data_IF_419465494559
#
_entry.id   IF_419465494559
#
_cell.length_a   1.000
_cell.length_b   1.000
_cell.length_c   1.000
_cell.angle_alpha   90.00
_cell.angle_beta   90.00
_cell.angle_gamma   90.00
#
_symmetry.space_group_name_H-M   'P 1'
#
loop_
_entity.id
_entity.type
_entity.pdbx_description
1 polymer ?
#
# COMPACT_ATOMS: atom_id res chain seq x y z
N UNK A 1 -69.54 6.27 -59.62
CA UNK A 1 -68.95 5.09 -58.92
C UNK A 1 -67.31 5.34 -59.05
N UNK A 2 -66.54 5.31 -58.40
CA UNK A 2 -66.31 5.66 -57.19
C UNK A 2 -65.01 6.61 -56.55
N UNK A 3 -65.18 7.26 -56.08
CA UNK A 3 -64.40 8.15 -55.57
C UNK A 3 -63.57 7.42 -54.28
N UNK A 4 -62.41 8.27 -54.22
CA UNK A 4 -61.23 7.38 -53.25
C UNK A 4 -60.95 7.95 -51.96
N UNK A 5 -60.78 7.81 -50.87
CA UNK A 5 -61.30 8.72 -50.04
C UNK A 5 -60.04 9.41 -49.37
N UNK A 6 -60.49 10.51 -49.13
CA UNK A 6 -59.07 11.14 -48.09
C UNK A 6 -59.79 11.03 -46.50
N UNK A 7 -58.70 10.79 -46.19
CA UNK A 7 -58.69 10.60 -44.32
C UNK A 7 -56.57 10.31 -44.00
N UNK A 8 -56.16 11.28 -43.64
CA UNK A 8 -56.42 12.28 -42.33
C UNK A 8 -55.52 11.35 -41.01
N UNK A 9 -54.13 12.18 -40.84
CA UNK A 9 -53.24 11.92 -40.15
C UNK A 9 -52.55 13.06 -39.88
N UNK A 10 -52.51 14.69 -39.63
CA UNK A 10 -52.35 15.11 -37.91
C UNK A 10 -51.09 14.53 -36.91
N UNK A 11 -50.10 15.04 -37.24
CA UNK A 11 -49.30 15.45 -36.46
C UNK A 11 -48.93 14.54 -34.97
N UNK A 12 -47.55 13.97 -35.22
CA UNK A 12 -46.95 14.45 -33.93
C UNK A 12 -44.97 14.02 -34.44
N UNK A 13 -44.78 15.55 -34.01
CA UNK A 13 -43.06 15.24 -34.03
C UNK A 13 -42.61 14.95 -32.26
N UNK A 14 -42.50 14.46 -32.86
CA UNK A 14 -41.99 13.72 -31.31
C UNK A 14 -40.25 14.17 -31.46
N UNK A 15 -39.93 15.30 -30.93
CA UNK A 15 -38.76 15.88 -30.45
C UNK A 15 -38.62 15.06 -29.25
N UNK A 16 -37.87 13.70 -29.40
CA UNK A 16 -37.08 13.05 -28.32
C UNK A 16 -36.22 14.15 -27.51
N UNK A 17 -36.85 15.16 -26.64
CA UNK A 17 -35.71 15.97 -26.06
C UNK A 17 -34.39 15.08 -25.33
N UNK A 18 -33.39 14.73 -25.96
CA UNK A 18 -32.07 14.28 -25.52
C UNK A 18 -31.97 15.18 -23.59
N UNK A 19 -32.70 14.83 -23.02
CA UNK A 19 -31.85 15.21 -21.49
C UNK A 19 -31.02 14.58 -21.49
N UNK A 20 -29.48 15.29 -21.86
CA UNK A 20 -28.28 15.28 -21.36
C UNK A 20 -28.37 15.92 -20.04
N UNK A 21 -28.54 15.30 -19.24
CA UNK A 21 -28.35 15.79 -17.54
C UNK A 21 -26.97 15.57 -17.59
N UNK A 22 -26.37 16.58 -18.36
CA UNK A 22 -24.91 16.60 -17.50
C UNK A 22 -25.04 17.00 -15.94
N UNK A 23 -24.71 16.52 -14.89
CA UNK A 23 -24.72 17.13 -13.77
C UNK A 23 -23.46 17.52 -13.35
N UNK A 24 -23.08 19.04 -13.66
CA UNK A 24 -21.95 19.81 -13.93
C UNK A 24 -22.08 20.16 -12.26
N UNK A 25 -21.74 19.31 -10.65
CA UNK A 25 -22.01 18.62 -9.84
C UNK A 25 -20.21 18.37 -9.76
N UNK A 26 -19.06 18.65 -9.27
CA UNK A 26 -17.56 18.34 -9.00
C UNK A 26 -17.94 17.07 -8.01
N UNK A 27 -17.84 15.55 -8.28
CA UNK A 27 -17.85 14.73 -7.55
C UNK A 27 -16.70 14.05 -7.22
N UNK A 28 -16.60 13.33 -6.49
CA UNK A 28 -15.42 12.24 -5.91
C UNK A 28 -14.95 11.84 -6.81
N UNK A 29 -13.60 11.26 -6.88
CA UNK A 29 -12.83 10.44 -8.20
C UNK A 29 -12.87 8.67 -7.43
N UNK A 30 -13.68 8.40 -8.11
CA UNK A 30 -13.50 6.95 -7.41
C UNK A 30 -12.95 5.74 -8.71
N UNK A 31 -11.83 4.83 -8.30
CA UNK A 31 -11.27 4.38 -9.39
C UNK A 31 -10.78 3.01 -8.14
N UNK A 32 -10.77 1.46 -9.46
CA UNK A 32 -10.51 0.60 -9.08
C UNK A 32 -8.54 0.74 -9.07
N UNK A 33 -8.09 0.49 -8.18
CA UNK A 33 -6.43 0.27 -8.45
C UNK A 33 -5.68 -1.27 -7.71
N UNK A 34 -4.76 -1.57 -8.12
CA UNK A 34 -3.93 -2.22 -7.54
C UNK A 34 -3.18 -1.95 -6.59
N UNK A 35 -2.84 -2.09 -5.28
CA UNK A 35 -2.12 -2.05 -4.17
C UNK A 35 -1.21 -2.87 -3.80
N UNK A 36 0.00 -3.15 -3.27
CA UNK A 36 0.62 -3.98 -2.66
C UNK A 36 1.29 -3.71 -1.45
N UNK A 37 1.06 -4.72 -0.36
CA UNK A 37 1.09 -3.98 1.26
C UNK A 37 2.31 -5.30 1.35
N UNK A 38 3.39 -4.44 2.25
CA UNK A 38 4.41 -4.92 2.69
C UNK A 38 4.56 -6.49 3.39
N UNK A 39 5.02 -7.53 3.83
CA UNK A 39 5.22 -8.07 4.78
C UNK A 39 5.63 -7.48 6.25
N UNK A 40 6.47 -6.57 5.98
CA UNK A 40 6.90 -5.11 6.84
C UNK A 40 5.93 -4.66 7.68
N UNK A 41 6.28 -4.24 8.90
CA UNK A 41 5.14 -2.86 9.29
C UNK A 41 6.48 -1.49 8.90
N UNK A 42 5.49 -0.44 8.92
CA UNK A 42 6.35 1.05 9.02
C UNK A 42 5.70 1.73 10.06
N UNK A 43 6.79 2.66 10.37
CA UNK A 43 6.46 3.61 11.67
C UNK A 43 5.83 5.26 11.41
N UNK A 44 4.62 6.25 11.51
CA UNK A 44 4.54 7.08 11.18
C UNK A 44 4.77 8.60 12.47
N UNK A 45 4.72 9.08 12.26
CA UNK A 45 4.59 10.21 13.85
C UNK A 45 3.01 11.11 13.33
N UNK A 46 2.08 10.65 13.81
CA UNK A 46 0.81 11.43 14.07
C UNK A 46 1.14 12.97 13.96
N UNK A 47 -0.20 14.01 13.17
CA UNK A 47 0.63 15.36 13.70
C UNK A 47 -0.19 15.50 14.86
N UNK A 48 1.11 16.58 15.81
CA UNK A 48 0.74 16.78 17.12
C UNK A 48 0.85 15.76 18.15
N UNK A 49 1.80 14.45 17.75
CA UNK A 49 1.96 13.50 18.49
C UNK A 49 3.75 14.19 18.42
N UNK A 50 4.40 13.49 19.86
CA UNK A 50 5.96 12.89 19.59
C UNK A 50 6.16 11.73 19.92
N UNK A 51 4.99 11.16 19.46
CA UNK A 51 5.18 9.28 19.90
C UNK A 51 5.04 8.74 17.97
N UNK A 52 5.84 8.32 17.94
CA UNK A 52 5.72 7.12 16.60
C UNK A 52 4.85 5.74 16.92
N UNK A 53 3.71 5.42 16.13
CA UNK A 53 2.98 4.43 15.78
C UNK A 53 3.39 3.49 15.01
N UNK A 54 3.13 2.17 14.82
CA UNK A 54 3.29 0.98 13.86
C UNK A 54 2.37 1.60 12.57
N UNK A 55 2.37 0.96 11.72
CA UNK A 55 1.63 1.07 10.51
C UNK A 55 1.79 -0.01 9.31
N UNK A 56 0.84 -0.33 8.43
CA UNK A 56 1.14 -0.66 7.34
C UNK A 56 2.25 0.15 6.05
N UNK A 57 2.78 -0.80 5.41
CA UNK A 57 3.46 0.13 4.43
C UNK A 57 2.76 -0.47 2.89
N UNK A 58 2.39 0.62 2.42
CA UNK A 58 1.76 0.45 0.75
C UNK A 58 2.11 0.99 0.31
N UNK A 59 1.76 0.16 -1.28
CA UNK A 59 2.40 1.09 -2.37
C UNK A 59 1.55 0.59 -3.68
N UNK A 60 0.30 1.84 -4.36
CA UNK A 60 -0.45 2.02 -5.12
C UNK A 60 0.16 1.85 -6.20
N UNK A 61 -0.50 1.32 -7.43
CA UNK A 61 0.85 0.75 -8.79
C UNK A 61 0.82 2.01 -9.57
N UNK A 62 1.97 2.53 -10.41
CA UNK A 62 2.72 3.52 -10.76
C UNK A 62 3.23 4.15 -9.72
N UNK A 63 3.66 4.33 -7.92
CA UNK A 63 4.11 4.90 -7.35
C UNK A 63 5.78 4.01 -7.13
N UNK A 64 6.80 4.60 -6.65
CA UNK A 64 8.12 3.79 -6.77
C UNK A 64 8.04 3.27 -5.45
N UNK A 65 7.53 4.16 -4.18
CA UNK A 65 8.20 4.30 -2.84
C UNK A 65 6.80 3.82 -2.21
N UNK A 66 6.82 2.79 -1.07
CA UNK A 66 6.07 2.63 0.18
C UNK A 66 5.89 4.02 0.55
N UNK A 67 4.25 3.61 1.32
CA UNK A 67 3.93 4.94 1.93
C UNK A 67 3.13 4.68 3.22
N UNK A 68 3.41 4.89 4.52
CA UNK A 68 2.93 4.37 5.74
C UNK A 68 1.13 4.79 5.52
N UNK A 69 0.50 3.38 5.87
CA UNK A 69 -1.08 3.57 6.26
C UNK A 69 -1.40 2.82 7.25
N UNK A 70 -2.59 3.55 8.28
CA UNK A 70 -2.70 3.03 9.52
C UNK A 70 -3.42 1.57 9.42
N UNK A 71 -3.27 0.85 10.44
CA UNK A 71 -3.67 -0.70 9.64
C UNK A 71 -5.49 -0.95 9.29
N UNK A 72 -6.09 0.25 10.46
CA UNK A 72 -7.67 0.47 9.28
C UNK A 72 -7.38 1.52 8.15
N UNK A 73 -6.64 1.85 7.45
CA UNK A 73 -6.42 2.35 6.54
C UNK A 73 -7.58 1.97 5.30
N UNK A 74 -7.74 1.13 5.18
CA UNK A 74 -8.03 -0.12 4.27
C UNK A 74 -9.53 -0.79 5.04
N UNK A 75 -10.50 -0.16 4.60
CA UNK A 75 -12.04 -0.93 5.12
C UNK A 75 -11.79 -2.50 4.34
N UNK A 76 -12.05 -2.92 5.31
CA UNK A 76 -12.63 -4.74 4.99
C UNK A 76 -10.93 -5.14 4.86
N UNK A 77 -10.05 -4.31 5.20
CA UNK A 77 -8.49 -5.49 5.13
C UNK A 77 -8.49 -5.32 6.33
N UNK A 78 -7.54 -7.21 6.74
CA UNK A 78 -7.16 -7.39 7.87
C UNK A 78 -6.05 -7.84 7.59
N UNK A 79 -4.56 -6.75 8.35
CA UNK A 79 -3.18 -6.93 7.75
C UNK A 79 -2.48 -8.35 8.65
N UNK A 80 -2.23 -9.10 8.37
CA UNK A 80 -1.15 -9.80 8.59
C UNK A 80 0.13 -9.56 8.85
N UNK A 81 0.98 -8.87 9.83
CA UNK A 81 2.56 -9.09 9.65
C UNK A 81 3.20 -10.24 8.83
N UNK A 82 4.11 -10.42 8.54
CA UNK A 82 5.10 -11.43 7.94
C UNK A 82 4.20 -11.86 6.15
N UNK A 83 3.17 -10.97 5.75
CA UNK A 83 2.38 -11.50 4.21
C UNK A 83 2.56 -10.10 3.62
N UNK A 84 3.19 -10.89 2.21
CA UNK A 84 3.08 -9.58 1.15
C UNK A 84 1.44 -9.58 0.62
N UNK A 85 1.05 -8.74 0.43
CA UNK A 85 -0.32 -8.78 -0.28
C UNK A 85 -0.23 -8.09 -1.55
N UNK A 86 -1.04 -8.21 -2.75
CA UNK A 86 -1.19 -7.72 -4.09
C UNK A 86 -2.61 -7.52 -3.78
N UNK A 87 -3.57 -6.43 -3.19
CA UNK A 87 -4.99 -6.03 -3.16
C UNK A 87 -5.61 -5.40 -4.65
N UNK A 88 -6.79 -5.54 -4.85
CA UNK A 88 -7.55 -4.40 -5.79
C UNK A 88 -8.18 -3.76 -4.91
N UNK A 89 -8.02 -2.17 -4.39
CA UNK A 89 -8.87 -1.56 -3.62
C UNK A 89 -9.60 -0.40 -4.37
N UNK A 90 -10.73 -0.10 -3.88
CA UNK A 90 -11.17 0.80 -4.49
C UNK A 90 -11.10 2.08 -3.76
N UNK A 91 -10.35 3.05 -4.82
CA UNK A 91 -9.50 4.35 -4.13
C UNK A 91 -10.74 5.55 -4.35
N UNK A 92 -11.05 6.36 -3.25
CA UNK A 92 -12.13 7.49 -3.01
C UNK A 92 -11.42 8.48 -2.80
N UNK A 93 -11.07 9.41 -3.96
CA UNK A 93 -10.58 10.83 -3.56
C UNK A 93 -11.51 11.69 -3.42
N UNK A 94 -11.97 12.48 -2.11
CA UNK A 94 -12.61 13.18 -2.15
C UNK A 94 -12.37 14.65 -2.51
N UNK A 95 -13.32 14.83 -3.05
CA UNK A 95 -13.01 16.51 -3.41
C UNK A 95 -12.79 17.85 -2.48
N UNK A 96 -14.05 17.58 -1.19
CA UNK A 96 -13.78 18.06 -0.16
C UNK A 96 -13.25 17.48 1.06
N UNK A 97 -12.29 17.40 1.07
CA UNK A 97 -11.70 16.62 2.54
C UNK A 97 -12.20 17.30 3.52
N UNK A 98 -12.05 16.82 4.77
CA UNK A 98 -11.96 17.82 6.24
C UNK A 98 -10.91 17.81 6.20
N UNK A 99 -10.56 19.25 6.95
CA UNK A 99 -9.33 19.97 7.24
C UNK A 99 -7.69 19.37 7.65
N UNK A 100 -8.43 18.14 8.65
CA UNK A 100 -7.62 17.28 9.51
C UNK A 100 -7.42 15.88 8.94
N UNK A 101 -8.21 15.65 7.63
CA UNK A 101 -8.11 14.07 7.25
C UNK A 101 -7.46 14.15 6.13
N UNK A 102 -7.06 12.98 5.66
CA UNK A 102 -6.85 12.53 4.14
C UNK A 102 -8.19 12.41 3.60
N UNK A 103 -7.30 13.25 2.22
CA UNK A 103 -8.54 13.33 1.24
C UNK A 103 -8.51 12.15 0.67
N UNK A 104 -8.15 10.69 0.84
CA UNK A 104 -8.06 9.55 0.15
C UNK A 104 -8.82 8.14 0.85
N UNK A 105 -9.83 7.80 0.79
CA UNK A 105 -10.25 6.50 1.37
C UNK A 105 -10.14 5.38 0.31
N UNK A 106 -9.55 4.01 1.16
CA UNK A 106 -9.54 2.84 0.70
C UNK A 106 -10.74 2.05 1.16
N UNK A 107 -11.04 1.12 -0.17
CA UNK A 107 -12.07 0.22 0.38
C UNK A 107 -11.67 -1.07 -0.11
N UNK A 108 -11.32 -2.46 0.50
CA UNK A 108 -11.11 -3.89 -0.10
C UNK A 108 -12.44 -3.85 -1.10
N UNK A 109 -11.76 -4.58 -2.15
CA UNK A 109 -12.48 -4.94 -3.27
C UNK A 109 -12.54 -6.54 -3.20
N UNK A 110 -10.90 -7.18 -3.40
CA UNK A 110 -10.10 -8.46 -3.10
C UNK A 110 -9.14 -8.51 -2.99
N UNK A 111 -8.56 -9.74 -2.53
CA UNK A 111 -7.25 -10.00 -2.23
C UNK A 111 -6.63 -11.05 -3.16
N UNK A 112 -5.92 -10.42 -4.51
CA UNK A 112 -5.40 -10.76 -5.62
C UNK A 112 -4.31 -11.66 -5.08
N UNK A 113 -3.37 -11.69 -4.20
CA UNK A 113 -2.67 -12.63 -3.82
C UNK A 113 -2.42 -12.35 -2.32
N UNK A 114 -1.65 -13.48 -1.11
CA UNK A 114 -1.08 -13.45 0.03
C UNK A 114 -0.34 -13.98 -0.24
N UNK A 115 0.76 -13.75 0.03
CA UNK A 115 2.06 -14.64 0.05
C UNK A 115 2.95 -14.46 1.79
N UNK A 116 3.31 -15.93 2.04
CA UNK A 116 3.73 -15.83 3.48
C UNK A 116 5.50 -15.05 3.04
N UNK A 117 6.01 -14.56 3.91
CA UNK A 117 7.51 -13.87 4.02
C UNK A 117 8.28 -14.11 5.31
N UNK A 118 9.66 -14.88 4.90
CA UNK A 118 10.37 -15.04 5.93
C UNK A 118 11.64 -14.62 5.57
N UNK A 119 12.39 -14.00 6.86
CA UNK A 119 13.82 -13.27 7.01
C UNK A 119 14.81 -13.95 7.74
N UNK A 120 15.75 -14.29 6.74
CA UNK A 120 16.75 -15.22 7.92
C UNK A 120 18.47 -13.40 7.69
N UNK A 121 18.76 -13.84 9.04
CA UNK A 121 19.61 -12.53 8.96
C UNK A 121 20.79 -13.20 9.52
N UNK A 122 21.80 -12.94 8.82
CA UNK A 122 23.20 -13.81 8.75
C UNK A 122 24.20 -12.47 9.67
N UNK A 123 24.49 -12.42 11.08
CA UNK A 123 25.91 -11.31 11.10
C UNK A 123 27.30 -11.85 11.26
N UNK A 124 28.13 -12.09 10.28
CA UNK A 124 29.17 -12.12 10.04
C UNK A 124 30.20 -10.82 10.24
N UNK A 125 31.46 -11.67 10.92
CA UNK A 125 32.56 -10.93 11.52
C UNK A 125 33.98 -11.08 10.69
N UNK A 126 33.84 -9.88 10.00
CA UNK A 126 35.36 -9.89 9.28
C UNK A 126 36.41 -9.51 10.10
N UNK A 127 37.48 -10.53 10.37
CA UNK A 127 38.65 -10.25 11.30
C UNK A 127 38.80 -10.51 12.16
N UNK A 128 39.56 -10.14 13.22
CA UNK A 128 40.15 -10.83 14.70
C UNK A 128 38.88 -10.61 15.53
N UNK A 129 38.57 -11.19 16.69
CA UNK A 129 37.16 -10.96 17.66
C UNK A 129 37.13 -9.31 18.20
N UNK A 130 36.49 -8.37 17.64
CA UNK A 130 36.21 -7.48 17.93
C UNK A 130 36.18 -6.95 19.05
N UNK A 131 35.96 -8.04 20.46
CA UNK A 131 35.87 -7.49 21.58
C UNK A 131 37.68 -7.64 22.40
N UNK A 132 38.32 -7.44 21.17
CA UNK A 132 39.97 -8.03 21.77
C UNK A 132 40.44 -6.45 21.36
N UNK A 133 40.99 -5.57 21.98
CA UNK A 133 41.74 -4.22 21.71
C UNK A 133 43.13 -4.74 21.79
N UNK A 134 44.20 -3.80 20.84
CA UNK A 134 45.53 -4.26 20.70
C UNK A 134 45.70 -2.87 21.89
N UNK A 135 46.81 -3.21 22.79
CA UNK A 135 47.77 -2.62 23.50
C UNK A 135 48.29 -1.15 22.84
N UNK A 136 48.82 -1.63 21.45
CA UNK A 136 49.17 -1.08 20.41
C UNK A 136 48.70 0.26 20.02
N UNK A 137 46.93 0.78 20.33
CA UNK A 137 46.30 1.10 19.81
C UNK A 137 45.61 0.98 18.15
N UNK A 138 44.84 1.38 17.76
CA UNK A 138 44.03 1.29 16.41
C UNK A 138 43.02 2.13 16.72
N UNK A 139 42.55 2.28 15.41
CA UNK A 139 40.56 3.12 14.85
C UNK A 139 39.91 1.27 15.07
N UNK A 140 38.55 1.73 16.11
CA UNK A 140 38.02 0.66 16.26
C UNK A 140 36.81 0.34 14.78
N UNK A 141 37.01 -0.40 14.00
CA UNK A 141 36.24 -0.37 12.93
C UNK A 141 35.04 -1.21 13.60
N UNK A 142 33.66 -1.35 13.65
CA UNK A 142 32.51 -2.49 13.46
C UNK A 142 33.20 -3.59 12.29
N UNK A 143 33.61 -4.58 12.56
CA UNK A 143 33.82 -6.11 11.62
C UNK A 143 32.36 -6.75 11.94
N UNK A 144 31.38 -6.14 11.99
CA UNK A 144 30.42 -6.65 11.93
C UNK A 144 28.93 -6.58 10.60
N UNK A 145 29.13 -7.31 9.74
CA UNK A 145 27.97 -6.91 8.85
C UNK A 145 27.23 -8.52 8.44
N UNK A 146 25.92 -7.45 8.12
CA UNK A 146 24.64 -7.87 8.56
C UNK A 146 23.73 -8.26 7.13
N UNK A 147 24.27 -9.17 6.96
CA UNK A 147 23.54 -9.86 5.43
C UNK A 147 21.53 -9.84 5.87
N UNK A 148 20.64 -10.02 5.43
CA UNK A 148 19.28 -10.52 5.44
C UNK A 148 19.10 -10.94 3.87
N UNK A 149 18.78 -12.39 4.17
CA UNK A 149 17.69 -13.53 3.03
C UNK A 149 16.74 -13.05 3.23
N UNK A 150 15.92 -12.99 2.08
CA UNK A 150 14.23 -12.83 2.08
C UNK A 150 13.96 -14.25 1.22
N UNK A 151 13.19 -14.71 2.22
CA UNK A 151 12.00 -15.65 1.58
C UNK A 151 10.56 -15.54 1.04
N UNK A 152 10.17 -15.70 0.01
CA UNK A 152 8.87 -15.73 -0.14
C UNK A 152 7.97 -17.12 -0.49
N UNK A 153 7.16 -17.49 0.53
CA UNK A 153 6.49 -18.88 0.01
C UNK A 153 7.70 -19.51 0.38
N UNK A 154 9.12 -19.77 1.02
CA UNK A 154 9.74 -20.68 1.14
C UNK A 154 10.91 -20.54 0.65
N UNK A 155 10.95 -19.65 -1.26
CA UNK A 155 11.95 -19.84 -1.83
C UNK A 155 13.13 -19.04 -1.77
N UNK A 156 13.88 -18.57 -1.95
CA UNK A 156 14.94 -17.57 -1.52
C UNK A 156 14.81 -16.58 -2.74
N UNK A 157 14.61 -15.36 -3.19
CA UNK A 157 14.38 -14.30 -3.51
C UNK A 157 15.49 -13.45 -3.68
N UNK A 158 15.94 -12.80 -2.48
CA UNK A 158 17.03 -11.95 -2.55
C UNK A 158 17.71 -11.68 -1.65
N UNK A 159 19.09 -11.68 -1.31
CA UNK A 159 20.02 -11.19 -0.40
C UNK A 159 20.32 -9.55 -0.09
N UNK A 160 20.53 -9.16 0.55
CA UNK A 160 21.04 -7.71 0.63
C UNK A 160 21.60 -7.16 2.17
N UNK A 161 22.42 -6.38 2.34
CA UNK A 161 23.13 -5.53 3.39
C UNK A 161 21.84 -5.09 4.11
N UNK A 162 22.06 -5.49 5.57
CA UNK A 162 20.70 -4.62 6.36
C UNK A 162 21.74 -3.82 7.80
N UNK A 163 20.76 -2.85 7.88
CA UNK A 163 21.47 -2.23 9.45
C UNK A 163 21.25 -3.17 10.44
N UNK A 164 22.36 -3.07 11.56
CA UNK A 164 22.16 -4.11 12.59
C UNK A 164 21.39 -2.92 13.59
N UNK A 165 21.32 -1.84 13.62
CA UNK A 165 20.73 -0.39 14.49
C UNK A 165 18.65 -1.05 14.14
N UNK A 166 18.49 -1.36 15.28
CA UNK A 166 17.03 -1.48 15.17
C UNK A 166 16.42 -2.91 14.74
N UNK A 167 17.50 -3.92 15.03
CA UNK A 167 17.21 -5.74 14.68
C UNK A 167 16.37 -5.85 16.28
N UNK A 168 15.88 -6.43 16.03
CA UNK A 168 14.94 -6.88 17.79
C UNK A 168 14.97 -8.48 17.51
N UNK A 169 15.71 -9.07 18.15
CA UNK A 169 15.40 -10.92 18.32
C UNK A 169 14.66 -11.38 19.57
N UNK A 170 13.98 -12.19 19.55
CA UNK A 170 13.55 -12.84 20.82
C UNK A 170 14.19 -14.12 20.80
N UNK A 171 15.21 -13.96 22.30
CA UNK A 171 15.58 -15.55 22.40
C UNK A 171 14.30 -15.96 23.47
N UNK A 172 13.91 -17.12 22.49
CA UNK A 172 12.46 -17.98 22.98
C UNK A 172 12.56 -18.65 24.17
N UNK A 173 11.99 -18.53 25.15
CA UNK A 173 11.88 -18.90 26.55
C UNK A 173 11.67 -20.70 26.78
#
# INVERSE_FOLDING_TARGET
>A
MKTKKLFGILSLLIIIGVTSCNSDTPQDNVENIKMKVSSEIGTYQPWGSDHFIDCMLVKEEGKNEYEALDFLGIAGFDYSKGYEYTLLVKKTTLLNPPADASNIAYELVEVLSKVGVEYEYTIEVDGPNPFILSPDGGKYEIPFACKRKKYVAGEFTEEEYAPLKGLRYNMGT
#
